data_IF_692646238175
#
_entry.id   IF_692646238175
#
_cell.length_a   1.000
_cell.length_b   1.000
_cell.length_c   1.000
_cell.angle_alpha   90.00
_cell.angle_beta   90.00
_cell.angle_gamma   90.00
#
_symmetry.space_group_name_H-M   'P 1'
#
loop_
_entity.id
_entity.type
_entity.pdbx_description
1 polymer ?
#
# COMPACT_ATOMS: atom_id res chain seq x y z
N UNK A 1 -0.25 -14.60 -2.66
CA UNK A 1 0.44 -13.84 -3.57
C UNK A 1 0.24 -13.37 -4.86
N UNK A 2 -0.89 -13.59 -5.42
CA UNK A 2 -0.62 -13.71 -6.84
C UNK A 2 0.49 -12.83 -7.50
N UNK A 3 1.50 -13.23 -7.87
CA UNK A 3 2.69 -12.84 -8.47
C UNK A 3 1.77 -11.69 -9.88
N UNK A 4 2.12 -10.68 -9.75
CA UNK A 4 1.11 -9.92 -11.14
C UNK A 4 1.37 -10.50 -12.54
N UNK A 5 0.17 -10.65 -13.50
CA UNK A 5 0.36 -11.49 -14.17
C UNK A 5 1.72 -11.30 -15.48
N UNK A 6 2.34 -10.00 -15.26
CA UNK A 6 3.64 -9.28 -15.50
C UNK A 6 4.94 -10.24 -15.62
N UNK A 7 4.59 -10.57 -13.87
CA UNK A 7 5.76 -11.19 -13.29
C UNK A 7 6.02 -12.65 -13.92
N UNK A 8 4.65 -12.99 -13.98
CA UNK A 8 4.64 -14.61 -14.54
C UNK A 8 5.56 -14.48 -16.20
N UNK A 9 4.84 -13.66 -16.97
CA UNK A 9 4.79 -13.39 -18.25
C UNK A 9 6.88 -13.63 -18.13
N UNK A 10 7.16 -12.24 -17.87
CA UNK A 10 8.71 -12.17 -17.32
C UNK A 10 9.59 -13.48 -17.29
N UNK A 11 9.19 -14.28 -16.22
CA UNK A 11 9.75 -15.15 -15.73
C UNK A 11 9.61 -16.45 -16.60
N UNK A 12 8.72 -16.98 -17.01
CA UNK A 12 8.09 -17.90 -17.80
C UNK A 12 8.27 -17.63 -19.79
N UNK A 13 8.16 -16.72 -19.84
CA UNK A 13 8.17 -16.65 -21.42
C UNK A 13 9.66 -15.33 -21.47
N UNK A 14 10.33 -14.60 -21.49
CA UNK A 14 10.97 -13.58 -21.27
C UNK A 14 12.60 -14.07 -21.14
N UNK A 15 12.71 -14.55 -19.68
CA UNK A 15 13.70 -15.22 -19.43
C UNK A 15 14.48 -16.54 -20.26
N UNK A 16 13.33 -17.41 -20.84
CA UNK A 16 14.10 -18.29 -21.67
C UNK A 16 14.27 -18.07 -23.36
N UNK A 17 13.73 -16.99 -23.65
CA UNK A 17 14.05 -16.61 -24.72
C UNK A 17 15.16 -15.46 -24.91
N UNK A 18 15.35 -14.82 -23.41
CA UNK A 18 16.57 -14.36 -23.47
C UNK A 18 18.07 -15.42 -23.30
N UNK A 19 17.71 -16.26 -22.31
CA UNK A 19 18.70 -17.71 -22.14
C UNK A 19 19.15 -18.17 -23.65
N UNK A 20 18.14 -18.46 -24.19
CA UNK A 20 18.40 -18.80 -25.97
C UNK A 20 19.63 -18.25 -26.47
N UNK A 21 19.13 -16.64 -26.82
CA UNK A 21 20.05 -15.87 -26.90
C UNK A 21 21.20 -15.55 -26.85
N UNK A 22 21.40 -15.04 -25.59
CA UNK A 22 22.62 -14.92 -25.00
C UNK A 22 23.37 -16.30 -25.05
N UNK A 23 22.86 -17.79 -25.18
CA UNK A 23 24.07 -18.93 -25.65
C UNK A 23 24.13 -18.64 -26.70
N UNK A 24 23.16 -18.93 -27.80
CA UNK A 24 23.51 -18.43 -29.13
C UNK A 24 24.94 -17.94 -29.52
N UNK A 25 24.52 -16.49 -29.39
CA UNK A 25 25.64 -15.38 -29.03
C UNK A 25 26.60 -15.55 -28.63
N UNK A 26 26.75 -15.93 -26.98
CA UNK A 26 27.88 -15.20 -26.10
C UNK A 26 27.94 -16.49 -25.30
N UNK A 27 27.84 -17.62 -26.06
CA UNK A 27 28.27 -18.92 -24.78
C UNK A 27 29.67 -18.51 -24.14
N UNK A 28 29.61 -18.65 -22.83
CA UNK A 28 31.10 -18.49 -22.17
C UNK A 28 31.58 -19.87 -22.43
N UNK A 29 30.77 -21.30 -22.12
CA UNK A 29 30.99 -22.20 -21.69
C UNK A 29 32.05 -22.91 -23.22
N UNK A 30 31.93 -22.42 -24.39
CA UNK A 30 32.95 -22.66 -25.63
C UNK A 30 34.12 -22.65 -25.24
N UNK A 31 34.53 -22.42 -24.10
CA UNK A 31 35.88 -21.66 -24.26
C UNK A 31 36.47 -22.71 -22.79
N UNK A 32 35.92 -23.19 -22.15
CA UNK A 32 35.92 -24.73 -20.79
C UNK A 32 36.52 -25.56 -21.43
N UNK A 33 37.61 -26.21 -21.63
CA UNK A 33 37.79 -27.71 -21.89
C UNK A 33 36.90 -28.85 -20.81
N UNK A 34 36.15 -28.53 -19.72
CA UNK A 34 36.04 -29.25 -19.11
C UNK A 34 34.42 -30.03 -19.34
N UNK A 35 33.77 -29.17 -20.20
CA UNK A 35 32.73 -29.90 -21.09
C UNK A 35 32.70 -30.13 -22.12
N UNK A 36 32.05 -31.31 -22.11
CA UNK A 36 32.24 -32.29 -23.96
C UNK A 36 31.59 -31.35 -24.46
N UNK A 37 31.93 -31.14 -25.89
CA UNK A 37 31.45 -30.22 -26.81
C UNK A 37 29.87 -30.53 -27.16
N UNK A 38 29.29 -31.12 -27.05
CA UNK A 38 28.42 -31.94 -27.28
C UNK A 38 26.89 -31.30 -26.33
N UNK A 39 27.81 -30.69 -25.16
CA UNK A 39 26.92 -30.79 -23.90
C UNK A 39 26.95 -28.99 -23.65
N UNK A 40 27.67 -28.56 -24.20
CA UNK A 40 28.37 -27.20 -24.30
C UNK A 40 27.08 -26.19 -24.26
N UNK A 41 25.96 -26.41 -25.36
CA UNK A 41 25.10 -26.04 -25.30
C UNK A 41 24.04 -25.94 -23.96
N UNK A 42 23.57 -27.04 -23.66
CA UNK A 42 22.93 -27.85 -22.52
C UNK A 42 23.40 -26.55 -21.31
N UNK A 43 24.70 -26.65 -20.86
CA UNK A 43 25.32 -26.63 -19.85
C UNK A 43 25.47 -25.09 -19.66
N UNK A 44 25.38 -24.19 -20.81
CA UNK A 44 25.43 -22.95 -20.98
C UNK A 44 23.85 -22.14 -20.96
N UNK A 45 23.15 -23.21 -21.84
CA UNK A 45 21.53 -22.93 -21.35
C UNK A 45 20.84 -22.67 -19.70
N UNK A 46 21.70 -24.46 -19.28
CA UNK A 46 21.10 -24.20 -17.78
C UNK A 46 22.07 -22.95 -17.07
N UNK A 47 22.77 -22.66 -16.79
CA UNK A 47 23.60 -22.07 -16.43
C UNK A 47 23.09 -19.99 -16.39
N UNK A 48 22.66 -19.94 -18.23
CA UNK A 48 22.40 -18.72 -17.92
C UNK A 48 21.09 -18.39 -17.54
N UNK A 49 19.77 -19.54 -17.52
CA UNK A 49 18.66 -19.74 -16.98
C UNK A 49 18.53 -19.58 -15.28
N UNK A 50 19.86 -20.34 -14.81
CA UNK A 50 20.37 -19.89 -13.44
C UNK A 50 20.42 -18.80 -13.12
N UNK A 51 21.25 -18.20 -13.76
CA UNK A 51 21.54 -16.58 -13.30
C UNK A 51 20.59 -15.67 -13.59
N UNK A 52 19.68 -15.70 -14.81
CA UNK A 52 18.38 -14.59 -14.94
C UNK A 52 17.63 -15.31 -13.76
N UNK A 53 17.55 -16.30 -13.55
CA UNK A 53 16.60 -16.89 -12.10
C UNK A 53 17.03 -15.96 -10.91
N UNK A 54 18.42 -16.18 -10.64
CA UNK A 54 18.81 -15.59 -9.84
C UNK A 54 18.58 -13.42 -9.57
N UNK A 55 18.87 -13.03 -10.79
CA UNK A 55 18.60 -11.89 -11.26
C UNK A 55 17.39 -11.29 -11.28
N UNK A 56 16.57 -11.93 -11.45
CA UNK A 56 14.94 -12.42 -11.25
C UNK A 56 14.46 -11.89 -9.63
N UNK A 57 14.69 -12.97 -9.33
CA UNK A 57 14.95 -12.85 -7.71
C UNK A 57 15.15 -12.03 -7.07
N UNK A 58 16.23 -11.65 -6.90
CA UNK A 58 16.90 -10.46 -6.50
C UNK A 58 16.05 -8.59 -7.06
N UNK A 59 15.79 -8.93 -8.16
CA UNK A 59 14.51 -7.69 -8.19
C UNK A 59 13.21 -7.96 -7.60
N UNK A 60 12.81 -8.80 -7.50
CA UNK A 60 11.50 -9.13 -7.01
C UNK A 60 11.29 -8.62 -5.36
N UNK A 61 12.69 -9.58 -5.01
CA UNK A 61 12.91 -9.07 -3.72
C UNK A 61 12.97 -7.95 -3.33
N UNK A 62 14.03 -6.76 -4.33
CA UNK A 62 14.10 -5.47 -3.83
C UNK A 62 12.69 -4.67 -4.08
N UNK A 63 11.75 -5.05 -4.75
CA UNK A 63 10.43 -4.41 -5.10
C UNK A 63 9.46 -4.71 -3.84
N UNK A 64 9.60 -6.11 -3.15
CA UNK A 64 9.24 -6.34 -2.10
C UNK A 64 9.82 -5.49 -1.14
N UNK A 65 11.24 -5.41 -0.76
CA UNK A 65 11.83 -4.67 0.45
C UNK A 65 11.25 -3.01 0.19
N UNK A 66 11.07 -2.74 -0.71
CA UNK A 66 10.96 -0.86 -1.06
C UNK A 66 9.00 -0.80 -0.90
N UNK A 67 8.46 -2.17 -0.80
CA UNK A 67 6.97 -1.73 -0.95
C UNK A 67 6.38 -1.55 0.61
N UNK A 68 5.87 -0.13 0.46
CA UNK A 68 4.93 0.52 1.78
C UNK A 68 3.87 0.26 1.79
N UNK A 69 3.21 -0.34 3.07
CA UNK A 69 2.03 -0.62 3.16
C UNK A 69 0.97 -0.03 3.79
N UNK A 70 -0.13 0.78 3.36
CA UNK A 70 -0.56 1.40 4.34
C UNK A 70 -2.32 1.21 4.32
N UNK A 71 -2.77 0.57 5.66
CA UNK A 71 -3.87 -0.11 5.75
C UNK A 71 -4.65 1.44 6.54
N UNK A 72 -5.95 1.73 6.33
CA UNK A 72 -6.81 2.96 6.52
C UNK A 72 -8.23 1.98 6.51
N UNK A 73 -8.72 1.84 8.48
CA UNK A 73 -9.72 1.29 8.75
C UNK A 73 -11.22 2.01 9.21
N UNK A 74 -12.27 2.81 8.91
CA UNK A 74 -12.98 3.10 9.37
C UNK A 74 -14.01 2.14 10.74
N UNK A 75 -14.37 2.49 11.63
CA UNK A 75 -15.70 1.50 12.19
C UNK A 75 -16.24 2.08 13.86
N UNK A 76 -17.51 2.07 13.74
CA UNK A 76 -18.49 2.15 14.50
C UNK A 76 -18.04 1.79 15.90
N UNK A 77 -18.17 2.48 17.09
CA UNK A 77 -17.98 1.83 18.39
C UNK A 77 -18.99 0.33 18.38
N UNK A 78 -18.17 -1.32 18.98
CA UNK A 78 -19.33 -2.49 18.64
C UNK A 78 -18.82 -3.08 17.48
N UNK A 79 -18.80 -2.25 16.71
CA UNK A 79 -18.28 -3.10 15.40
C UNK A 79 -17.13 -3.70 15.30
N UNK A 80 -16.96 -4.99 14.43
CA UNK A 80 -15.48 -5.94 14.53
C UNK A 80 -14.68 -4.73 13.16
N UNK A 81 -13.55 -4.44 13.33
CA UNK A 81 -12.45 -3.90 12.85
C UNK A 81 -11.99 -5.08 11.59
N UNK A 82 -12.83 -4.39 10.36
CA UNK A 82 -12.42 -4.98 9.42
C UNK A 82 -12.58 -4.31 7.93
N UNK A 83 -11.63 -4.93 6.70
CA UNK A 83 -11.55 -3.77 5.61
C UNK A 83 -13.29 -4.24 4.63
N UNK A 84 -13.87 -5.27 4.93
CA UNK A 84 -15.11 -5.66 4.40
C UNK A 84 -15.94 -4.93 4.82
N UNK A 85 -15.59 -4.18 6.27
CA UNK A 85 -17.43 -3.75 6.64
C UNK A 85 -16.90 -2.20 6.23
N UNK A 86 -18.27 -1.74 5.66
CA UNK A 86 -18.35 -0.21 5.51
C UNK A 86 -19.27 0.31 6.54
N UNK A 87 -19.39 0.56 7.61
CA UNK A 87 -20.10 1.12 8.84
C UNK A 87 -20.70 2.51 8.39
N UNK A 88 -21.72 2.60 8.32
CA UNK A 88 -22.79 3.55 8.40
C UNK A 88 -22.62 4.32 9.87
N UNK A 89 -22.38 5.51 9.85
CA UNK A 89 -21.77 6.32 10.82
C UNK A 89 -23.37 7.81 10.62
N UNK A 90 -23.94 7.52 11.45
CA UNK A 90 -25.03 8.49 12.15
C UNK A 90 -24.98 9.37 13.02
N UNK A 91 -25.13 10.61 12.99
CA UNK A 91 -25.23 11.75 13.31
C UNK A 91 -26.43 11.39 14.59
N UNK A 92 -25.99 11.11 16.17
CA UNK A 92 -27.10 11.54 16.86
C UNK A 92 -26.68 13.24 17.39
N UNK A 93 -27.86 13.86 17.41
CA UNK A 93 -28.44 14.89 17.73
C UNK A 93 -26.94 16.33 17.47
N UNK A 94 -26.97 16.07 16.13
CA UNK A 94 -26.37 16.65 15.01
C UNK A 94 -25.08 16.40 15.25
N UNK A 95 -24.18 15.84 15.91
CA UNK A 95 -23.01 15.29 16.30
C UNK A 95 -22.75 14.08 15.87
N UNK A 96 -21.68 13.17 15.16
CA UNK A 96 -21.19 12.20 14.63
C UNK A 96 -19.46 11.71 15.65
N UNK A 97 -19.65 10.21 15.50
CA UNK A 97 -17.97 10.05 15.33
C UNK A 97 -17.69 9.41 14.63
N UNK A 98 -16.31 9.27 13.84
CA UNK A 98 -15.85 8.56 13.49
C UNK A 98 -14.35 7.62 14.23
N UNK A 99 -14.60 6.55 14.31
CA UNK A 99 -13.26 5.75 15.00
C UNK A 99 -12.69 5.10 13.97
N UNK A 100 -11.63 5.51 13.47
CA UNK A 100 -10.42 4.93 12.39
C UNK A 100 -9.35 4.25 13.18
N UNK A 101 -8.80 3.54 12.36
CA UNK A 101 -7.63 2.85 12.53
C UNK A 101 -6.53 3.18 11.34
N UNK A 102 -5.22 3.13 11.71
CA UNK A 102 -4.23 2.95 10.47
C UNK A 102 -3.39 1.94 11.12
N UNK A 103 -3.28 0.85 10.29
CA UNK A 103 -1.76 0.50 10.24
C UNK A 103 -0.80 0.52 9.13
N UNK A 104 0.16 0.62 9.72
CA UNK A 104 1.76 0.97 8.65
C UNK A 104 2.68 -0.07 8.23
N UNK A 105 3.24 -0.72 7.49
CA UNK A 105 4.40 -0.95 7.64
C UNK A 105 5.61 -1.23 6.07
N UNK A 106 6.47 -1.31 6.02
CA UNK A 106 7.86 -1.10 5.13
C UNK A 106 8.20 -0.51 5.58
N UNK A 107 9.19 0.19 4.61
CA UNK A 107 10.66 1.09 4.72
C UNK A 107 9.66 2.85 5.15
N UNK A 108 10.46 3.00 6.15
CA UNK A 108 10.09 4.13 7.07
C UNK A 108 10.39 5.35 5.75
N UNK A 109 11.79 5.42 5.39
CA UNK A 109 12.02 6.75 4.51
C UNK A 109 10.86 6.39 3.46
N UNK A 110 10.24 5.82 2.95
CA UNK A 110 9.17 5.98 1.98
C UNK A 110 7.60 6.16 2.82
N UNK A 111 7.50 5.71 4.24
CA UNK A 111 6.00 5.94 4.50
C UNK A 111 6.26 7.70 5.36
N UNK A 112 7.74 7.62 5.97
CA UNK A 112 7.50 9.27 6.48
C UNK A 112 7.08 10.68 4.95
N UNK A 113 6.69 10.03 3.49
CA UNK A 113 6.90 11.33 2.89
C UNK A 113 5.06 11.03 2.33
N UNK A 114 4.65 10.25 3.08
CA UNK A 114 3.31 10.18 2.36
C UNK A 114 2.50 10.63 3.38
N UNK A 115 0.59 11.00 3.18
CA UNK A 115 -0.27 11.20 4.36
C UNK A 115 -1.50 10.62 3.76
N UNK A 116 -2.77 10.43 4.80
CA UNK A 116 -3.59 9.44 4.68
C UNK A 116 -4.82 10.91 4.71
N UNK A 117 -5.55 11.34 3.21
CA UNK A 117 -6.16 11.97 3.14
C UNK A 117 -8.02 11.81 3.07
N UNK A 118 -8.80 11.84 3.59
CA UNK A 118 -10.16 12.01 4.22
C UNK A 118 -10.95 13.24 3.98
N UNK A 119 -11.71 13.11 2.35
CA UNK A 119 -12.76 13.99 2.52
C UNK A 119 -13.96 14.22 2.96
N UNK A 120 -14.41 15.56 3.66
CA UNK A 120 -15.35 15.19 4.29
C UNK A 120 -16.92 16.04 3.37
N UNK A 121 -17.78 16.26 3.41
CA UNK A 121 -18.71 17.06 2.17
C UNK A 121 -18.75 18.21 3.35
N UNK A 122 -18.99 19.56 2.43
CA UNK A 122 -18.86 20.24 2.77
C UNK A 122 -20.05 20.82 3.92
N UNK A 123 -21.05 19.95 4.10
CA UNK A 123 -22.32 20.02 4.73
C UNK A 123 -22.40 19.57 6.15
N UNK A 124 -20.50 18.96 6.16
CA UNK A 124 -20.24 18.01 7.76
C UNK A 124 -19.22 19.40 8.06
N UNK A 125 -18.75 20.27 9.48
CA UNK A 125 -18.00 20.21 9.72
C UNK A 125 -17.14 19.49 10.81
N UNK A 126 -16.07 19.65 10.45
CA UNK A 126 -15.00 18.34 11.49
C UNK A 126 -14.24 19.11 12.91
N UNK A 127 -15.13 18.41 14.09
CA UNK A 127 -14.09 18.27 15.24
C UNK A 127 -13.19 17.76 15.77
N UNK A 128 -12.07 18.14 15.95
CA UNK A 128 -11.31 17.46 16.15
C UNK A 128 -10.31 17.94 17.58
N UNK A 129 -10.61 16.90 18.71
CA UNK A 129 -9.91 17.08 20.26
C UNK A 129 -8.22 18.09 19.96
N UNK A 130 -8.34 19.05 20.24
CA UNK A 130 -6.65 19.57 19.32
C UNK A 130 -5.69 19.52 20.26
N UNK A 131 -5.27 18.57 20.59
CA UNK A 131 -4.87 17.81 21.65
C UNK A 131 -3.31 16.99 21.10
N UNK A 132 -3.68 16.29 19.56
CA UNK A 132 -3.50 15.42 18.63
C UNK A 132 -2.93 16.13 17.31
N UNK A 133 -1.18 16.16 17.12
CA UNK A 133 -0.44 16.62 16.29
C UNK A 133 -0.66 15.65 15.11
N UNK A 134 -1.03 14.66 15.11
CA UNK A 134 -1.29 13.24 14.10
C UNK A 134 -2.68 13.67 12.87
N UNK A 135 -3.41 14.40 13.35
CA UNK A 135 -4.49 14.91 12.32
C UNK A 135 -4.59 16.71 12.11
N UNK A 136 -4.20 16.96 10.54
CA UNK A 136 -4.45 18.19 10.29
C UNK A 136 -5.70 18.62 9.51
N UNK A 137 -6.44 19.57 9.61
CA UNK A 137 -7.60 20.25 9.13
C UNK A 137 -7.30 21.23 7.80
N UNK A 138 -7.14 20.96 6.52
CA UNK A 138 -7.61 22.00 5.45
C UNK A 138 -8.78 21.86 4.81
N UNK A 139 -9.71 22.99 4.62
CA UNK A 139 -10.29 22.58 3.79
C UNK A 139 -11.44 21.75 3.38
N UNK A 140 -12.13 20.91 4.94
CA UNK A 140 -13.21 19.68 4.80
C UNK A 140 -12.07 18.52 4.95
N UNK A 141 -10.74 18.60 4.41
CA UNK A 141 -9.79 17.41 4.16
C UNK A 141 -9.33 17.24 5.73
N UNK A 142 -9.21 16.27 6.11
CA UNK A 142 -8.69 15.31 7.17
C UNK A 142 -7.67 14.85 6.47
N UNK A 143 -6.51 14.93 7.19
CA UNK A 143 -4.82 14.83 6.40
C UNK A 143 -4.37 14.23 7.68
N UNK A 144 -4.17 12.79 7.97
CA UNK A 144 -3.62 11.82 8.88
C UNK A 144 -1.79 11.68 8.42
N UNK A 145 -1.13 12.50 9.47
CA UNK A 145 0.43 12.31 9.18
C UNK A 145 0.84 10.68 9.39
N UNK A 146 1.19 10.23 8.46
CA UNK A 146 1.93 9.18 8.80
C UNK A 146 3.62 9.03 9.35
N UNK A 147 4.17 10.40 9.40
CA UNK A 147 5.59 10.58 9.93
C UNK A 147 5.58 10.52 11.75
N UNK A 148 3.76 10.88 11.97
CA UNK A 148 3.69 11.20 13.32
C UNK A 148 3.46 9.78 13.89
N UNK A 149 3.44 8.21 13.22
CA UNK A 149 2.73 7.23 13.37
C UNK A 149 4.41 6.35 13.84
N UNK A 150 5.06 6.51 12.74
CA UNK A 150 6.18 6.01 12.69
C UNK A 150 7.17 6.34 13.90
N UNK A 151 8.30 5.08 14.08
CA UNK A 151 9.05 5.34 14.91
C UNK A 151 10.60 5.47 13.49
N UNK A 152 10.91 6.99 13.71
CA UNK A 152 12.06 7.43 12.98
C UNK A 152 13.70 6.98 12.61
N UNK A 153 13.84 6.21 13.92
CA UNK A 153 14.93 5.65 14.25
C UNK A 153 15.36 4.27 13.89
N UNK A 154 14.12 3.12 13.27
CA UNK A 154 14.66 2.80 12.61
C UNK A 154 14.23 2.50 10.82
N UNK A 155 15.25 1.76 9.96
CA UNK A 155 15.17 1.59 8.34
C UNK A 155 13.96 0.97 8.48
N UNK A 156 12.80 0.11 8.67
CA UNK A 156 11.64 -1.01 8.82
C UNK A 156 11.10 -1.25 9.38
N UNK A 157 9.76 -0.74 9.39
CA UNK A 157 8.70 -1.29 10.41
C UNK A 157 7.45 -2.67 9.83
N UNK A 158 7.89 -3.32 10.69
CA UNK A 158 7.24 -4.77 11.11
C UNK A 158 5.73 -4.44 11.15
N UNK A 159 4.98 -3.71 11.45
CA UNK A 159 4.05 -3.35 12.13
C UNK A 159 3.42 -2.11 13.11
N UNK A 160 2.79 -1.10 12.75
CA UNK A 160 2.55 -0.66 13.59
C UNK A 160 1.20 -0.01 13.03
N UNK A 161 0.25 0.38 14.91
CA UNK A 161 -0.89 0.69 14.20
C UNK A 161 -1.36 1.84 15.32
N UNK A 162 -2.29 3.03 15.02
CA UNK A 162 -2.27 4.27 15.54
C UNK A 162 -3.97 4.23 15.43
N UNK A 163 -4.79 4.44 16.45
CA UNK A 163 -6.53 4.32 16.17
C UNK A 163 -6.51 6.23 16.15
N UNK A 164 -7.45 6.51 16.15
CA UNK A 164 -8.08 8.17 15.80
C UNK A 164 -9.32 7.97 15.67
N UNK A 165 -9.87 9.54 16.32
CA UNK A 165 -11.38 9.67 16.17
C UNK A 165 -11.61 11.10 15.88
N UNK A 166 -12.74 10.95 14.99
CA UNK A 166 -12.93 12.22 14.34
C UNK A 166 -14.25 12.13 14.78
N UNK A 167 -14.93 14.02 15.25
CA UNK A 167 -16.08 14.28 15.48
C UNK A 167 -16.14 15.40 14.45
N UNK A 168 -17.54 14.86 13.81
CA UNK A 168 -18.42 15.83 13.19
C UNK A 168 -19.68 16.49 13.60
N UNK A 169 -19.94 17.37 12.84
CA UNK A 169 -20.90 17.93 13.25
C UNK A 169 -21.87 18.56 11.85
N UNK A 170 -23.35 18.39 12.01
CA UNK A 170 -24.08 18.61 11.13
C UNK A 170 -24.19 20.31 10.58
N UNK A 171 -23.76 20.51 9.16
CA UNK A 171 -23.76 22.26 9.24
C UNK A 171 -25.00 22.33 8.25
N UNK A 172 -26.40 21.84 8.33
CA UNK A 172 -27.44 21.95 7.77
C UNK A 172 -28.45 22.25 8.90
N UNK A 173 -29.58 23.08 8.41
CA UNK A 173 -30.84 22.91 8.83
C UNK A 173 -32.04 22.65 8.50
N UNK A 174 -31.99 21.86 7.46
CA UNK A 174 -32.88 21.67 6.72
C UNK A 174 -33.34 20.23 6.94
N UNK A 175 -34.51 19.58 6.93
CA UNK A 175 -35.05 18.39 6.76
C UNK A 175 -34.80 17.55 5.62
N UNK A 176 -33.64 17.55 5.22
CA UNK A 176 -33.10 16.62 4.06
C UNK A 176 -32.20 15.68 4.47
N UNK A 177 -32.35 14.59 4.00
CA UNK A 177 -31.63 13.31 4.63
C UNK A 177 -30.05 13.43 3.49
N UNK A 178 -29.44 13.82 4.07
CA UNK A 178 -27.53 13.72 3.32
C UNK A 178 -27.46 12.81 3.55
N UNK A 179 -26.67 11.77 2.64
CA UNK A 179 -26.15 10.87 2.84
C UNK A 179 -24.85 10.88 1.89
N UNK A 180 -23.70 10.52 1.96
CA UNK A 180 -22.60 10.45 1.00
C UNK A 180 -21.34 9.29 1.09
N UNK A 181 -20.72 8.64 0.41
CA UNK A 181 -20.12 7.62 1.01
C UNK A 181 -18.29 8.37 1.04
N UNK A 182 -17.54 8.07 1.69
CA UNK A 182 -16.61 8.76 1.92
C UNK A 182 -15.28 7.54 1.56
N UNK A 183 -14.60 8.20 1.11
CA UNK A 183 -13.41 7.55 0.57
C UNK A 183 -12.07 8.14 1.17
N UNK A 184 -11.33 6.92 1.81
CA UNK A 184 -9.99 7.48 2.29
C UNK A 184 -8.62 7.94 0.83
N UNK A 185 -7.98 8.64 0.59
CA UNK A 185 -6.83 8.51 -0.26
C UNK A 185 -5.59 8.90 -0.17
N UNK A 186 -4.66 8.58 -0.85
CA UNK A 186 -3.19 8.75 -0.21
C UNK A 186 -2.66 10.46 -0.87
N UNK A 187 -1.93 10.91 -0.13
CA UNK A 187 -1.20 11.91 -1.02
C UNK A 187 -0.16 11.42 -2.11
N UNK A 188 0.70 10.61 -2.29
CA UNK A 188 1.16 9.73 -2.94
C UNK A 188 0.63 8.84 -2.98
N UNK A 189 0.29 7.87 -4.51
CA UNK A 189 -0.04 6.87 -4.95
C UNK A 189 1.06 5.85 -5.39
N UNK A 190 1.96 5.98 -5.72
CA UNK A 190 3.25 5.53 -6.32
C UNK A 190 3.79 4.89 -5.61
N UNK A 191 3.82 3.48 -5.54
CA UNK A 191 4.70 2.76 -4.77
C UNK A 191 4.55 2.22 -3.47
N UNK A 192 2.93 2.12 -3.12
CA UNK A 192 2.58 2.27 -2.03
C UNK A 192 1.16 1.04 -2.11
N UNK A 193 1.02 0.45 -1.39
CA UNK A 193 0.05 -0.68 -0.92
C UNK A 193 -1.02 0.03 -0.44
N UNK A 194 -2.08 0.70 -0.93
CA UNK A 194 -3.14 1.57 0.19
C UNK A 194 -4.04 0.61 0.21
N UNK A 195 -4.71 0.02 1.12
CA UNK A 195 -5.74 -1.10 1.60
C UNK A 195 -6.68 -0.10 2.73
N UNK A 196 -7.39 0.17 2.41
CA UNK A 196 -8.71 0.87 2.95
C UNK A 196 -10.17 0.22 2.90
N UNK A 197 -11.23 0.51 3.38
CA UNK A 197 -12.78 0.02 3.71
C UNK A 197 -13.26 1.97 3.51
N UNK A 198 -14.75 1.70 3.63
CA UNK A 198 -15.14 2.81 2.95
C UNK A 198 -16.24 3.43 3.83
N UNK A 199 -16.91 4.52 4.57
CA UNK A 199 -17.69 4.38 5.44
C UNK A 199 -19.16 5.72 4.71
N UNK A 200 -20.37 5.01 4.95
CA UNK A 200 -21.79 5.76 5.12
C UNK A 200 -21.44 6.90 5.69
N UNK A 201 -21.96 8.43 5.65
CA UNK A 201 -22.41 9.04 6.31
C UNK A 201 -23.56 9.63 6.09
N UNK A 202 -24.32 9.17 7.16
CA UNK A 202 -26.32 10.05 7.46
C UNK A 202 -26.25 10.70 8.49
#
# INVERSE_FOLDING_TARGET
MEASLFFIIVKCVLAPIIAVFLVDKWNLFKSITFIPNDYVFEFGLAAYLGFLEWLYAGLVWKIKENEAKIECLFYCSGQQESIESNPAIQFRNEVAYINGKINVSGKVKKLCKNNVLITIPNWVDIQIDSCDDLIVIENNVCKIKIDKIINLRGDTIESTSVKFKIGLIKNYSSNQEYSTVIQPSLEKKFGYKFTYNKFNLN
#
